data_IF_970935894624
#
_entry.id   IF_970935894624
#
_cell.length_a   1.000
_cell.length_b   1.000
_cell.length_c   1.000
_cell.angle_alpha   90.00
_cell.angle_beta   90.00
_cell.angle_gamma   90.00
#
_symmetry.space_group_name_H-M   'P 1'
#
loop_
_entity.id
_entity.type
_entity.pdbx_description
1 polymer ?
#
# COMPACT_ATOMS: atom_id res chain seq x y z
N UNK A 1 24.24 30.12 25.77
CA UNK A 1 23.47 30.07 26.21
C UNK A 1 22.20 30.37 26.25
N UNK A 2 20.82 30.31 25.08
CA UNK A 2 20.23 30.62 24.68
C UNK A 2 19.04 29.49 24.69
N UNK A 3 18.27 30.06 25.86
CA UNK A 3 17.04 28.39 26.19
C UNK A 3 16.38 28.23 25.14
N UNK A 4 16.23 27.07 24.48
CA UNK A 4 15.41 26.26 23.56
C UNK A 4 14.42 25.72 24.08
N UNK A 5 13.40 27.16 24.56
CA UNK A 5 11.94 26.30 24.85
C UNK A 5 11.59 25.67 23.64
N UNK A 6 11.42 24.16 23.90
CA UNK A 6 10.51 23.11 23.02
C UNK A 6 9.21 23.96 23.28
N UNK A 7 8.28 24.70 22.42
CA UNK A 7 7.16 24.91 22.31
C UNK A 7 6.33 23.49 21.86
N UNK A 8 6.40 22.66 23.05
CA UNK A 8 5.29 21.35 22.40
C UNK A 8 3.89 21.77 22.19
N UNK A 9 4.06 22.02 20.60
CA UNK A 9 2.84 21.94 20.06
C UNK A 9 1.78 20.58 20.25
N UNK A 10 0.96 21.18 21.00
CA UNK A 10 -0.04 20.16 20.94
C UNK A 10 -0.57 20.25 19.63
N UNK A 11 -0.33 18.86 18.81
CA UNK A 11 -1.20 18.29 17.64
C UNK A 11 -2.30 17.58 17.95
N UNK A 12 -3.55 17.89 17.72
CA UNK A 12 -4.91 17.15 18.57
C UNK A 12 -5.33 16.53 16.88
N UNK A 13 -4.77 15.41 16.40
CA UNK A 13 -5.79 15.03 15.16
C UNK A 13 -7.07 14.01 15.41
N UNK A 14 -8.04 14.13 14.87
CA UNK A 14 -9.11 13.51 14.57
C UNK A 14 -8.98 12.23 13.83
N UNK A 15 -8.54 11.47 14.43
CA UNK A 15 -8.89 10.11 13.67
C UNK A 15 -10.37 10.61 12.64
N UNK A 16 -10.16 10.28 11.39
CA UNK A 16 -11.33 10.64 10.58
C UNK A 16 -12.47 10.42 11.41
N UNK A 17 -14.02 11.03 11.70
CA UNK A 17 -14.99 10.16 12.14
C UNK A 17 -15.00 9.42 10.82
N UNK A 18 -15.69 8.31 11.23
CA UNK A 18 -16.60 7.39 10.30
C UNK A 18 -17.57 7.83 10.09
N UNK A 19 -17.33 8.34 8.53
CA UNK A 19 -18.79 8.91 8.21
C UNK A 19 -19.09 7.62 7.54
N UNK A 20 -20.04 6.80 8.04
CA UNK A 20 -21.09 5.81 7.68
C UNK A 20 -21.71 6.34 6.20
N UNK A 21 -20.70 6.31 5.24
CA UNK A 21 -21.96 6.48 3.99
C UNK A 21 -22.05 5.12 3.57
N UNK A 22 -22.95 4.77 4.20
CA UNK A 22 -23.91 3.46 3.77
C UNK A 22 -24.14 3.67 2.15
N UNK A 23 -23.42 3.39 0.97
CA UNK A 23 -23.63 3.31 -0.22
C UNK A 23 -24.22 1.99 -0.03
N UNK A 24 -25.50 1.66 0.13
CA UNK A 24 -25.85 0.71 -0.76
C UNK A 24 -25.69 0.62 -2.25
N UNK A 25 -24.78 -0.30 -2.68
CA UNK A 25 -24.91 -0.41 -4.26
C UNK A 25 -25.43 -1.55 -4.33
N UNK A 26 -26.59 -1.98 -4.48
CA UNK A 26 -27.01 -3.26 -5.21
C UNK A 26 -26.73 -3.96 -6.25
N UNK A 27 -25.68 -4.93 -5.80
CA UNK A 27 -24.95 -5.90 -6.66
C UNK A 27 -26.52 -7.46 -6.30
N UNK A 28 -27.41 -7.29 -7.10
CA UNK A 28 -27.94 -8.21 -7.90
C UNK A 28 -27.70 -8.45 -9.25
N UNK A 29 -27.14 -9.59 -9.29
CA UNK A 29 -27.37 -10.83 -10.63
C UNK A 29 -26.35 -11.43 -10.16
N UNK A 30 -27.08 -12.98 -10.58
CA UNK A 30 -26.51 -13.91 -11.48
C UNK A 30 -26.17 -15.15 -10.35
N UNK A 31 -27.07 -15.65 -9.64
CA UNK A 31 -26.87 -16.95 -9.20
C UNK A 31 -26.49 -18.16 -10.22
N UNK A 32 -25.22 -18.79 -10.66
CA UNK A 32 -25.20 -20.29 -11.28
C UNK A 32 -24.78 -20.75 -10.19
N UNK A 33 -25.30 -21.81 -10.17
CA UNK A 33 -25.69 -23.11 -9.29
C UNK A 33 -24.59 -24.10 -9.84
N UNK A 34 -23.63 -24.55 -9.34
CA UNK A 34 -22.65 -25.41 -9.52
C UNK A 34 -22.79 -26.11 -8.91
N UNK A 35 -23.47 -27.68 -9.81
CA UNK A 35 -23.92 -29.19 -9.55
C UNK A 35 -22.39 -29.80 -9.15
N UNK A 36 -22.39 -30.35 -8.29
CA UNK A 36 -21.58 -31.46 -7.68
C UNK A 36 -22.02 -32.90 -8.32
N UNK A 37 -21.15 -33.83 -9.27
CA UNK A 37 -21.27 -34.93 -9.60
C UNK A 37 -20.85 -35.64 -8.22
N UNK A 38 -21.62 -36.81 -7.63
CA UNK A 38 -21.26 -38.09 -6.67
C UNK A 38 -20.36 -38.89 -6.93
N UNK A 39 -19.69 -39.43 -6.57
CA UNK A 39 -18.40 -40.49 -6.32
C UNK A 39 -19.20 -41.73 -6.82
N UNK A 40 -18.42 -42.64 -7.32
CA UNK A 40 -18.53 -43.77 -7.34
C UNK A 40 -16.80 -44.44 -7.33
N UNK A 41 -16.89 -45.57 -5.71
CA UNK A 41 -15.59 -46.20 -5.78
C UNK A 41 -15.56 -47.60 -6.34
N UNK A 42 -14.06 -47.98 -6.63
CA UNK A 42 -14.20 -49.30 -7.29
C UNK A 42 -12.93 -49.44 -7.15
N UNK A 43 -12.56 -50.14 -5.69
CA UNK A 43 -11.39 -51.18 -5.56
C UNK A 43 -11.28 -52.01 -6.43
N UNK A 44 -10.16 -51.99 -6.58
CA UNK A 44 -9.16 -53.67 -7.03
C UNK A 44 -7.39 -53.26 -6.85
N UNK A 45 -6.82 -55.03 -6.14
CA UNK A 45 -6.10 -54.95 -5.62
C UNK A 45 -5.10 -55.76 -6.95
N UNK A 46 -3.40 -55.16 -7.09
CA UNK A 46 -2.94 -56.22 -7.49
C UNK A 46 -1.29 -55.51 -7.69
N UNK A 47 -0.07 -56.34 -7.14
CA UNK A 47 1.03 -56.70 -7.22
C UNK A 47 1.81 -55.56 -7.53
N UNK A 48 2.86 -55.90 -6.90
CA UNK A 48 4.29 -55.35 -6.50
C UNK A 48 5.39 -55.56 -7.95
N UNK A 49 5.84 -54.73 -8.18
CA UNK A 49 6.80 -54.52 -9.01
C UNK A 49 8.07 -53.35 -8.70
N UNK A 50 9.22 -53.66 -8.30
CA UNK A 50 10.42 -53.23 -7.86
C UNK A 50 11.21 -53.03 -9.52
N UNK A 51 12.32 -52.09 -9.34
CA UNK A 51 12.57 -51.21 -9.70
C UNK A 51 13.47 -50.89 -10.53
N UNK A 52 13.26 -49.54 -11.24
CA UNK A 52 14.22 -48.78 -12.33
C UNK A 52 14.69 -47.62 -11.93
N UNK A 53 15.77 -47.40 -11.10
CA UNK A 53 16.57 -46.37 -10.93
C UNK A 53 16.84 -45.56 -12.56
N UNK A 54 16.42 -44.55 -12.60
CA UNK A 54 16.70 -43.69 -12.95
C UNK A 54 16.95 -42.63 -12.70
N UNK A 55 18.61 -42.08 -12.51
CA UNK A 55 19.45 -40.85 -12.20
C UNK A 55 18.92 -39.99 -13.42
N UNK A 56 18.04 -39.36 -12.96
CA UNK A 56 17.74 -38.01 -13.59
C UNK A 56 17.97 -36.89 -12.81
N UNK A 57 19.43 -36.07 -13.18
CA UNK A 57 20.02 -35.04 -12.78
C UNK A 57 18.89 -34.37 -13.31
N UNK A 58 17.48 -33.97 -12.05
CA UNK A 58 17.42 -32.25 -12.42
C UNK A 58 17.98 -31.12 -12.19
N UNK A 59 18.60 -30.82 -13.55
CA UNK A 59 19.12 -29.55 -13.74
C UNK A 59 17.91 -28.72 -12.90
N UNK A 60 18.66 -28.03 -11.42
CA UNK A 60 17.53 -27.02 -10.65
C UNK A 60 17.89 -25.59 -11.77
N UNK A 61 16.85 -25.70 -12.57
CA UNK A 61 16.69 -24.30 -12.98
C UNK A 61 16.34 -23.26 -12.47
N UNK A 62 17.32 -22.61 -11.89
CA UNK A 62 17.28 -21.42 -11.01
C UNK A 62 16.16 -20.43 -11.53
N UNK A 63 14.76 -20.43 -10.87
CA UNK A 63 13.84 -19.60 -11.50
C UNK A 63 13.88 -18.56 -10.92
N UNK A 64 14.17 -17.56 -12.09
CA UNK A 64 14.87 -15.95 -12.15
C UNK A 64 13.86 -15.40 -11.13
N UNK A 65 13.78 -15.14 -9.91
CA UNK A 65 13.41 -14.29 -9.26
C UNK A 65 12.55 -13.16 -9.67
N UNK A 66 11.51 -13.20 -9.72
CA UNK A 66 10.76 -12.62 -10.45
C UNK A 66 10.67 -10.92 -9.33
N UNK A 67 11.29 -9.70 -10.12
CA UNK A 67 11.69 -8.65 -9.15
C UNK A 67 10.60 -7.12 -9.92
N UNK A 68 9.50 -6.55 -9.32
CA UNK A 68 9.05 -5.26 -9.79
C UNK A 68 10.17 -4.36 -9.73
N UNK A 69 10.33 -3.52 -10.66
CA UNK A 69 11.54 -2.13 -11.25
C UNK A 69 10.88 -1.38 -10.36
N UNK A 70 11.20 -0.62 -10.07
CA UNK A 70 10.54 0.51 -9.18
C UNK A 70 10.20 1.89 -9.79
N UNK A 71 8.69 2.54 -9.48
CA UNK A 71 8.34 4.15 -10.24
C UNK A 71 8.60 4.98 -10.95
N UNK A 72 8.41 5.27 -12.30
CA UNK A 72 9.48 6.05 -12.61
C UNK A 72 9.71 7.48 -12.11
N UNK A 73 10.63 8.00 -12.20
CA UNK A 73 10.78 9.00 -11.40
C UNK A 73 10.34 10.37 -12.57
N UNK A 74 9.90 11.39 -11.93
CA UNK A 74 9.60 12.56 -12.87
C UNK A 74 11.05 13.23 -12.93
N UNK A 75 11.11 13.60 -14.10
CA UNK A 75 11.74 14.47 -14.48
C UNK A 75 11.21 15.91 -14.28
N UNK A 76 12.45 16.70 -13.84
CA UNK A 76 11.87 18.23 -13.24
C UNK A 76 11.64 18.88 -14.59
N UNK A 77 10.56 19.11 -15.46
CA UNK A 77 9.88 19.46 -16.79
C UNK A 77 9.57 21.03 -16.13
N UNK A 78 9.91 22.11 -16.94
CA UNK A 78 9.58 23.52 -16.40
C UNK A 78 8.13 23.39 -15.75
N UNK A 79 7.97 23.97 -14.35
CA UNK A 79 6.88 23.83 -13.29
C UNK A 79 5.85 25.02 -13.91
N UNK A 80 5.88 25.84 -15.18
CA UNK A 80 5.17 26.71 -15.67
C UNK A 80 3.76 25.51 -16.72
N UNK A 81 3.98 24.37 -17.01
CA UNK A 81 3.37 24.41 -17.95
C UNK A 81 2.73 22.21 -17.70
N UNK A 82 3.02 21.66 -16.48
CA UNK A 82 2.43 20.68 -15.83
C UNK A 82 2.13 20.73 -14.51
N UNK A 83 0.82 20.49 -14.23
CA UNK A 83 0.86 20.00 -12.61
C UNK A 83 1.52 18.84 -12.34
N UNK A 84 2.75 18.63 -11.47
CA UNK A 84 3.34 17.93 -10.74
C UNK A 84 2.29 16.88 -10.35
N UNK A 85 1.56 17.19 -10.07
CA UNK A 85 0.32 16.12 -9.01
C UNK A 85 -0.20 15.22 -10.80
N UNK A 86 -0.55 15.96 -11.67
CA UNK A 86 -0.96 15.17 -12.28
C UNK A 86 0.37 14.14 -13.25
N UNK A 87 1.10 14.37 -13.32
CA UNK A 87 2.40 13.70 -13.51
C UNK A 87 2.75 12.72 -12.98
N UNK A 88 2.87 12.67 -11.12
CA UNK A 88 3.00 12.05 -10.74
C UNK A 88 2.19 10.34 -10.64
N UNK A 89 0.78 11.35 -10.49
CA UNK A 89 -0.34 10.17 -10.55
C UNK A 89 -0.48 9.39 -12.18
N UNK A 90 -0.18 9.44 -12.80
CA UNK A 90 -0.03 9.40 -14.43
C UNK A 90 1.20 7.81 -14.25
N UNK A 91 2.44 8.72 -13.76
CA UNK A 91 4.06 7.80 -13.76
C UNK A 91 3.78 7.16 -12.55
N UNK A 92 2.59 7.24 -11.53
CA UNK A 92 2.88 6.14 -10.40
C UNK A 92 1.57 5.36 -10.49
N UNK A 93 1.13 5.15 -11.36
CA UNK A 93 -0.44 4.54 -11.02
C UNK A 93 -0.01 3.40 -10.83
N UNK A 94 0.96 2.41 -10.78
CA UNK A 94 1.19 1.42 -10.89
C UNK A 94 1.68 1.01 -9.53
N UNK A 95 1.61 1.89 -8.35
CA UNK A 95 1.95 1.24 -7.56
C UNK A 95 1.00 1.63 -6.00
N UNK A 96 -0.13 2.14 -6.87
CA UNK A 96 -1.56 2.43 -6.17
C UNK A 96 -2.17 1.41 -6.05
N UNK A 97 -2.86 0.56 -4.79
CA UNK A 97 -3.89 -0.18 -4.74
C UNK A 97 -5.42 0.39 -3.91
N UNK A 98 -6.02 -0.07 -4.18
CA UNK A 98 -7.59 0.41 -3.31
C UNK A 98 -7.46 -1.31 -1.98
N UNK A 99 -7.58 -0.63 -0.92
CA UNK A 99 -7.53 -1.58 0.25
C UNK A 99 -9.08 -1.64 0.66
N UNK A 100 -9.71 -2.36 0.42
CA UNK A 100 -11.03 -2.52 1.40
C UNK A 100 -11.33 -4.01 2.38
N UNK A 101 -11.76 -3.33 3.30
CA UNK A 101 -11.94 -4.13 4.26
C UNK A 101 -13.51 -4.05 4.99
N UNK A 102 -13.87 -4.90 5.67
CA UNK A 102 -15.12 -5.21 6.47
C UNK A 102 -16.28 -4.28 6.46
N UNK A 103 -15.01 -3.11 7.28
CA UNK A 103 -16.36 -1.61 7.38
C UNK A 103 -15.63 -0.09 6.76
N UNK A 104 -14.11 -0.31 6.28
CA UNK A 104 -13.61 0.48 5.81
C UNK A 104 -12.67 0.00 4.44
N UNK A 105 -12.91 1.27 3.86
CA UNK A 105 -11.95 1.39 2.37
C UNK A 105 -10.67 2.51 2.72
N UNK A 106 -9.58 2.02 2.21
CA UNK A 106 -8.34 3.11 1.60
C UNK A 106 -7.87 2.75 0.76
N UNK A 107 -6.21 3.33 0.95
CA UNK A 107 -5.41 2.87 -0.15
C UNK A 107 -4.71 2.48 0.24
N UNK A 108 -3.62 1.61 -0.52
CA UNK A 108 -2.32 1.46 -0.18
C UNK A 108 -1.57 1.30 -1.33
N UNK A 109 -0.27 1.35 -1.27
CA UNK A 109 1.09 1.03 -2.12
C UNK A 109 2.19 -0.29 -1.91
N UNK A 110 1.90 -0.27 -3.18
CA UNK A 110 3.11 -1.39 -3.77
C UNK A 110 4.47 -1.59 -2.76
N UNK A 111 4.79 -2.22 -1.81
CA UNK A 111 5.91 -1.48 -1.41
C UNK A 111 6.97 -2.44 -1.93
N UNK A 112 6.93 -3.48 -2.46
CA UNK A 112 8.04 -4.79 -3.17
C UNK A 112 7.40 -5.77 -3.43
N UNK A 113 8.49 -7.13 -3.25
CA UNK A 113 8.50 -8.71 -2.97
C UNK A 113 8.87 -9.17 -1.90
N UNK A 114 8.70 -9.76 -1.09
CA UNK A 114 8.82 -10.46 0.09
C UNK A 114 8.62 -11.98 -0.51
N UNK A 115 9.90 -12.38 -0.46
CA UNK A 115 10.04 -14.08 -1.09
C UNK A 115 9.11 -14.47 -1.96
N UNK A 116 8.12 -15.11 -2.36
CA UNK A 116 6.98 -15.28 -3.55
C UNK A 116 5.61 -14.17 -3.34
N UNK A 117 5.68 -12.92 -2.44
CA UNK A 117 4.56 -12.52 -2.48
C UNK A 117 5.21 -10.97 -2.64
N UNK A 118 3.83 -10.34 -3.05
CA UNK A 118 3.77 -8.97 -3.38
C UNK A 118 3.28 -8.34 -2.16
N UNK A 119 3.95 -7.26 -1.53
CA UNK A 119 3.86 -6.63 -0.07
C UNK A 119 3.18 -5.39 -0.71
N UNK A 120 1.82 -5.18 -0.02
CA UNK A 120 0.88 -3.81 0.17
C UNK A 120 1.27 -3.17 1.53
N UNK A 121 1.26 -1.96 1.31
CA UNK A 121 1.42 -1.39 2.41
C UNK A 121 -0.06 -0.31 2.91
N UNK A 122 -0.37 -0.68 3.44
CA UNK A 122 -1.54 0.66 4.30
C UNK A 122 -1.59 0.58 5.57
N UNK A 123 -2.67 2.14 5.81
CA UNK A 123 -3.12 2.28 7.11
C UNK A 123 -3.27 1.52 8.55
N UNK A 124 -2.73 1.28 9.06
CA UNK A 124 -3.36 0.32 10.31
C UNK A 124 -4.64 -0.17 10.78
N UNK A 125 -5.25 1.01 11.16
CA UNK A 125 -6.18 1.78 11.16
C UNK A 125 -7.66 0.88 10.26
N UNK A 126 -7.59 0.52 9.12
CA UNK A 126 -8.25 0.15 8.18
C UNK A 126 -8.75 -1.08 8.30
N UNK A 127 -7.37 -1.35 8.73
CA UNK A 127 -7.75 -3.50 8.75
C UNK A 127 -7.56 -3.67 10.37
N UNK A 128 -7.93 -2.38 11.52
CA UNK A 128 -8.66 -2.79 12.78
C UNK A 128 -9.61 -3.78 13.11
N UNK A 129 -10.63 -3.24 12.15
CA UNK A 129 -11.88 -4.53 12.75
C UNK A 129 -11.84 -5.66 11.58
N UNK A 130 -10.90 -6.03 10.56
CA UNK A 130 -11.34 -7.04 9.71
C UNK A 130 -10.61 -8.28 10.45
N UNK A 131 -11.25 -9.11 9.91
CA UNK A 131 -11.37 -10.51 10.74
C UNK A 131 -11.07 -11.40 9.75
N UNK A 132 -11.66 -11.18 8.14
CA UNK A 132 -11.45 -12.34 6.96
C UNK A 132 -10.70 -11.73 5.86
N UNK A 133 -11.08 -11.42 5.19
CA UNK A 133 -9.99 -11.04 4.03
C UNK A 133 -10.24 -9.88 3.61
N UNK A 134 -9.22 -9.37 2.99
CA UNK A 134 -8.92 -7.56 2.46
C UNK A 134 -9.06 -7.84 1.48
N UNK A 135 -9.46 -7.05 0.89
CA UNK A 135 -9.98 -6.65 -0.64
C UNK A 135 -8.92 -5.72 -1.07
N UNK A 136 -8.55 -6.22 -2.29
CA UNK A 136 -7.46 -5.22 -3.11
C UNK A 136 -7.72 -4.75 -4.27
N UNK A 137 -8.30 -3.66 -4.67
CA UNK A 137 -8.24 -3.43 -6.07
C UNK A 137 -7.36 -2.43 -6.62
N UNK A 138 -6.61 -3.10 -7.47
CA UNK A 138 -5.34 -2.29 -8.88
C UNK A 138 -5.77 -1.56 -9.65
N UNK A 139 -4.96 -0.70 -9.71
CA UNK A 139 -4.76 0.75 -10.65
C UNK A 139 -5.45 0.18 -12.25
N UNK A 140 -5.13 -1.37 -12.62
CA UNK A 140 -6.08 -1.96 -13.91
C UNK A 140 -7.11 -2.88 -13.75
N UNK A 141 -7.97 -2.39 -12.47
CA UNK A 141 -9.09 -3.17 -12.33
C UNK A 141 -8.87 -4.85 -11.97
N UNK A 142 -7.83 -5.29 -12.06
CA UNK A 142 -7.47 -6.51 -11.47
C UNK A 142 -7.61 -6.74 -10.15
N UNK A 143 -8.39 -7.54 -9.69
CA UNK A 143 -8.76 -7.80 -7.76
C UNK A 143 -8.68 -9.02 -7.81
N UNK A 144 -8.14 -8.65 -6.00
CA UNK A 144 -7.67 -10.01 -5.31
C UNK A 144 -8.18 -9.93 -3.71
N UNK A 145 -8.17 -11.16 -3.30
CA UNK A 145 -9.15 -10.90 -1.79
C UNK A 145 -7.76 -11.74 -1.27
N UNK A 146 -6.68 -10.99 -0.07
CA UNK A 146 -5.80 -11.69 0.68
C UNK A 146 -6.52 -12.13 2.03
N UNK A 147 -5.96 -13.11 2.45
CA UNK A 147 -6.04 -13.13 4.26
C UNK A 147 -4.94 -12.88 4.89
N UNK A 148 -3.70 -13.03 3.91
CA UNK A 148 -2.64 -12.83 4.84
C UNK A 148 -1.78 -11.19 4.74
N UNK A 149 -1.85 -10.94 6.17
CA UNK A 149 -2.07 -9.01 6.45
C UNK A 149 -1.42 -9.13 7.90
N UNK A 150 -0.92 -8.33 8.12
CA UNK A 150 -0.26 -8.09 9.70
C UNK A 150 -0.53 -6.07 9.68
N UNK A 151 -0.56 -5.69 11.04
CA UNK A 151 -0.85 -4.99 11.45
C UNK A 151 0.14 -4.78 12.77
N UNK A 152 0.39 -3.28 12.43
CA UNK A 152 2.10 -2.88 12.99
C UNK A 152 1.51 -2.94 14.45
N UNK A 153 2.12 -3.26 15.81
CA UNK A 153 1.84 -3.40 16.91
C UNK A 153 2.21 -1.64 17.11
N UNK A 154 3.67 -0.89 16.34
CA UNK A 154 4.22 -0.25 17.12
C UNK A 154 4.17 1.53 16.27
N UNK A 155 3.19 0.82 14.83
CA UNK A 155 2.90 2.63 14.51
C UNK A 155 1.46 2.29 13.58
N UNK A 156 0.58 3.13 12.82
CA UNK A 156 -0.34 3.03 12.13
C UNK A 156 -0.32 2.23 10.93
N UNK A 157 0.16 1.22 10.45
CA UNK A 157 0.75 0.59 9.44
C UNK A 157 -0.21 -0.91 9.59
N UNK A 158 -0.41 -1.71 8.07
CA UNK A 158 -0.48 -2.86 7.92
C UNK A 158 0.19 -3.12 7.01
N UNK A 159 0.53 -4.30 6.61
CA UNK A 159 1.06 -5.11 5.50
C UNK A 159 0.01 -6.27 4.72
N UNK A 160 -0.37 -6.18 3.65
CA UNK A 160 -1.45 -7.22 3.14
C UNK A 160 -0.13 -7.70 2.20
N UNK A 161 -0.15 -8.92 1.96
CA UNK A 161 0.60 -10.01 1.18
C UNK A 161 0.00 -10.74 0.34
N UNK A 162 0.46 -10.84 -0.75
CA UNK A 162 -0.59 -11.78 -2.05
C UNK A 162 0.56 -12.78 -2.97
N UNK A 163 0.10 -14.00 -2.86
CA UNK A 163 1.13 -14.53 -3.39
C UNK A 163 1.45 -14.53 -5.34
N UNK A 164 2.58 -14.37 -5.73
CA UNK A 164 2.16 -14.03 -7.04
C UNK A 164 1.89 -14.63 -7.66
N UNK A 165 1.87 -15.92 -7.56
CA UNK A 165 1.03 -16.72 -8.44
C UNK A 165 -0.63 -16.49 -8.25
N UNK A 166 -1.03 -15.81 -7.65
CA UNK A 166 -2.71 -15.32 -7.44
C UNK A 166 -2.67 -14.14 -8.70
N UNK A 167 -1.75 -13.49 -8.98
CA UNK A 167 -1.81 -12.46 -9.48
C UNK A 167 -1.72 -12.86 -11.23
N UNK A 168 -1.86 -12.54 -12.40
CA UNK A 168 -1.55 -12.86 -13.71
C UNK A 168 -0.39 -12.03 -13.96
N UNK A 169 0.46 -12.76 -15.05
CA UNK A 169 1.37 -12.12 -15.13
C UNK A 169 1.32 -10.71 -15.93
N UNK A 170 0.38 -10.93 -17.04
CA UNK A 170 -0.40 -9.56 -17.83
C UNK A 170 -0.44 -8.75 -17.15
N UNK A 171 -0.83 -8.65 -15.59
CA UNK A 171 -1.33 -7.49 -14.50
C UNK A 171 0.10 -7.06 -13.92
N UNK A 172 0.85 -8.31 -13.34
CA UNK A 172 2.01 -7.76 -12.76
C UNK A 172 3.24 -7.07 -13.71
N UNK A 173 3.66 -7.23 -14.70
CA UNK A 173 4.23 -6.61 -15.63
C UNK A 173 4.07 -4.85 -15.73
N UNK A 174 2.46 -4.48 -15.70
CA UNK A 174 2.12 -2.76 -15.42
C UNK A 174 2.57 -2.47 -13.79
N UNK A 175 2.93 -3.67 -12.79
CA UNK A 175 2.92 -2.99 -11.10
C UNK A 175 4.53 -2.33 -11.35
N UNK A 176 4.17 -1.43 -10.54
CA UNK A 176 5.85 -1.35 -9.73
C UNK A 176 5.76 -1.05 -8.03
N UNK A 177 7.05 -1.50 -7.99
CA UNK A 177 7.05 -0.67 -6.06
C UNK A 177 7.05 0.68 -5.86
N UNK A 178 7.31 1.47 -4.85
CA UNK A 178 7.96 2.72 -4.49
C UNK A 178 8.91 2.95 -4.81
N UNK A 179 9.56 3.96 -5.68
CA UNK A 179 10.70 4.42 -5.18
C UNK A 179 11.09 5.44 -3.95
N UNK A 180 12.72 5.11 -3.71
CA UNK A 180 12.68 5.56 -2.29
C UNK A 180 14.27 6.06 -2.53
N UNK A 181 14.55 7.00 -1.37
CA UNK A 181 15.63 7.71 -1.80
C UNK A 181 15.99 8.35 -0.24
N UNK A 182 16.80 7.48 0.36
CA UNK A 182 17.33 7.93 1.49
C UNK A 182 18.12 8.88 2.10
N UNK A 183 18.55 9.52 1.20
CA UNK A 183 19.58 10.06 1.06
C UNK A 183 18.60 11.93 1.11
N UNK A 184 17.81 12.10 0.08
CA UNK A 184 16.59 12.93 -0.06
C UNK A 184 15.64 12.89 1.12
N UNK A 185 15.14 11.80 1.73
CA UNK A 185 14.53 11.32 2.53
C UNK A 185 14.79 12.50 4.25
N UNK A 186 16.39 11.72 4.16
CA UNK A 186 17.20 12.74 5.42
C UNK A 186 17.51 13.88 5.16
N UNK A 187 17.58 14.85 4.29
CA UNK A 187 17.50 16.10 3.84
C UNK A 187 16.10 17.02 4.05
N UNK A 188 15.18 15.83 4.26
CA UNK A 188 13.77 16.86 3.80
C UNK A 188 13.37 17.73 5.12
N UNK A 189 13.00 18.66 4.55
CA UNK A 189 12.75 20.12 5.33
C UNK A 189 11.82 20.63 5.44
N UNK A 190 11.07 21.54 6.81
CA UNK A 190 9.66 22.33 6.43
C UNK A 190 10.26 23.37 5.20
N UNK A 191 9.00 23.27 4.40
CA UNK A 191 8.35 23.82 3.00
C UNK A 191 8.66 23.09 1.87
N UNK A 192 9.31 22.35 2.00
CA UNK A 192 9.26 21.30 1.07
C UNK A 192 8.78 21.04 0.15
N UNK A 193 8.21 20.44 -1.01
CA UNK A 193 7.01 20.73 -1.88
C UNK A 193 6.82 19.30 -1.61
N UNK A 194 5.44 18.73 -1.45
CA UNK A 194 5.16 16.92 -1.34
C UNK A 194 4.10 17.02 -2.52
N UNK A 195 3.62 15.69 -2.63
CA UNK A 195 2.05 15.56 -3.18
C UNK A 195 1.73 14.20 -2.58
N UNK A 196 0.81 14.20 -1.73
CA UNK A 196 0.03 13.19 -1.57
C UNK A 196 -0.88 12.20 -2.72
N UNK A 197 -0.48 10.87 -2.64
CA UNK A 197 -1.66 10.24 -3.44
C UNK A 197 -2.37 9.10 -2.71
N UNK A 198 -3.28 8.81 -3.35
CA UNK A 198 -4.39 7.86 -2.18
C UNK A 198 -5.63 7.65 -3.56
N UNK A 199 -6.36 6.21 -3.29
CA UNK A 199 -7.53 5.70 -4.54
C UNK A 199 -8.92 6.16 -3.44
N UNK A 200 -8.98 7.04 -4.16
CA UNK A 200 -10.67 7.44 -3.59
C UNK A 200 -11.94 6.59 -4.29
N UNK A 201 -11.89 7.19 -5.35
CA UNK A 201 -12.88 5.65 -5.87
C UNK A 201 -12.21 4.96 -7.10
N UNK A 202 -11.29 5.55 -7.67
CA UNK A 202 -10.61 4.75 -8.70
C UNK A 202 -9.54 3.70 -8.17
N UNK A 203 -9.31 3.23 -8.62
CA UNK A 203 -7.76 2.19 -7.94
C UNK A 203 -6.36 3.12 -8.53
N UNK A 204 -6.72 4.21 -9.73
CA UNK A 204 -5.54 4.29 -10.35
C UNK A 204 -5.12 6.10 -9.06
N UNK A 205 -5.67 6.04 -8.60
CA UNK A 205 -5.57 7.25 -7.52
C UNK A 205 -5.74 8.46 -7.83
N UNK A 206 -5.68 9.74 -6.83
CA UNK A 206 -6.00 10.70 -7.23
C UNK A 206 -4.70 11.58 -6.44
N UNK A 207 -3.89 12.50 -6.75
CA UNK A 207 -2.79 12.87 -6.19
C UNK A 207 -2.82 14.44 -6.45
N UNK A 208 -2.21 14.98 -5.17
CA UNK A 208 -2.18 16.87 -4.59
C UNK A 208 -1.41 17.02 -4.31
N UNK A 209 -0.70 18.29 -4.81
CA UNK A 209 0.18 19.00 -4.02
C UNK A 209 0.24 19.68 -3.11
N UNK A 210 1.14 19.77 -2.33
CA UNK A 210 1.04 20.43 -0.81
C UNK A 210 3.25 20.91 -0.49
N UNK A 211 2.97 21.00 0.87
CA UNK A 211 4.15 21.16 1.60
C UNK A 211 4.20 20.20 2.82
N UNK A 212 5.54 20.08 2.92
CA UNK A 212 5.51 19.43 3.93
C UNK A 212 5.65 21.08 5.17
N UNK A 213 5.07 20.38 6.24
CA UNK A 213 5.05 21.21 7.45
C UNK A 213 6.30 20.67 8.70
N UNK A 214 6.65 19.71 9.24
CA UNK A 214 7.24 18.75 10.03
C UNK A 214 7.59 17.77 9.25
N UNK A 215 8.96 17.13 9.32
CA UNK A 215 9.41 16.61 8.17
C UNK A 215 9.66 15.37 10.02
N UNK A 216 9.51 15.58 11.26
CA UNK A 216 9.75 14.82 11.97
C UNK A 216 8.83 15.42 13.46
N UNK A 217 8.29 14.90 14.06
CA UNK A 217 7.45 15.29 14.87
C UNK A 217 6.77 14.17 15.85
N UNK A 218 6.46 14.17 17.74
CA UNK A 218 5.56 13.24 17.82
C UNK A 218 3.95 13.72 18.35
N UNK A 219 3.00 13.21 17.53
CA UNK A 219 2.07 13.09 17.33
C UNK A 219 1.39 12.27 18.78
N UNK A 220 0.45 12.84 19.46
CA UNK A 220 0.29 12.39 20.67
C UNK A 220 -0.94 10.93 20.35
N UNK A 221 -1.71 11.87 19.26
CA UNK A 221 -3.39 11.22 19.40
C UNK A 221 -2.22 9.63 18.52
N UNK A 222 -1.21 9.50 17.52
CA UNK A 222 -0.75 8.18 17.33
C UNK A 222 0.42 7.87 18.21
N UNK A 223 0.64 8.24 19.27
CA UNK A 223 1.63 8.19 20.27
C UNK A 223 3.35 7.64 19.37
N UNK A 224 3.56 8.59 18.14
CA UNK A 224 4.44 7.91 17.28
C UNK A 224 5.06 9.29 17.05
N UNK A 225 6.55 9.25 16.29
CA UNK A 225 6.76 10.33 15.72
C UNK A 225 6.24 9.90 14.10
N UNK A 226 5.86 11.04 13.89
CA UNK A 226 5.25 11.04 12.21
C UNK A 226 5.78 12.52 11.47
N UNK A 227 5.37 12.82 10.29
CA UNK A 227 5.50 13.66 9.03
C UNK A 227 4.38 14.18 9.08
N UNK A 228 4.51 15.91 9.33
CA UNK A 228 2.81 16.37 8.84
C UNK A 228 3.32 17.19 7.53
N UNK A 229 2.53 17.11 6.97
CA UNK A 229 2.77 17.77 5.74
C UNK A 229 1.05 18.47 5.51
N UNK A 230 0.99 19.79 4.88
CA UNK A 230 -0.32 20.61 4.33
C UNK A 230 -0.86 20.22 3.22
N UNK A 231 -1.12 19.34 2.85
CA UNK A 231 -1.84 19.07 1.77
C UNK A 231 -3.39 18.46 1.54
N UNK A 232 -4.04 18.76 0.43
CA UNK A 232 -5.41 18.81 0.20
C UNK A 232 -5.36 16.93 0.51
N UNK A 233 -6.56 16.40 1.13
CA UNK A 233 -6.83 15.19 1.42
C UNK A 233 -8.27 14.68 1.33
N UNK A 234 -9.16 13.42 1.32
CA UNK A 234 -10.14 13.09 1.84
C UNK A 234 -10.23 11.41 1.97
N UNK A 235 -11.24 11.20 2.69
CA UNK A 235 -11.70 10.32 3.17
C UNK A 235 -11.51 9.23 2.27
N UNK A 236 -10.77 7.80 2.05
CA UNK A 236 -10.13 7.06 1.31
C UNK A 236 -8.84 7.19 1.18
N UNK A 237 -8.07 8.59 0.95
CA UNK A 237 -7.08 8.50 0.74
C UNK A 237 -6.15 8.18 2.09
N UNK A 238 -6.23 7.54 3.34
CA UNK A 238 -5.70 7.10 4.41
C UNK A 238 -5.26 5.80 3.59
N UNK A 239 -3.84 5.34 3.76
CA UNK A 239 -3.24 4.10 3.57
C UNK A 239 -2.19 4.54 2.15
N UNK A 240 -2.76 5.51 1.60
CA UNK A 240 -1.57 5.73 0.54
C UNK A 240 -0.15 6.80 0.77
N UNK A 241 0.63 6.92 -0.04
CA UNK A 241 1.75 7.77 -0.38
C UNK A 241 1.95 9.13 -0.22
N UNK A 242 2.83 9.27 0.70
CA UNK A 242 3.04 10.30 0.95
C UNK A 242 4.44 10.92 -0.36
N UNK A 243 4.51 11.40 -1.18
CA UNK A 243 5.65 11.47 -1.94
C UNK A 243 6.79 13.10 -2.09
N UNK A 244 8.03 13.10 -2.70
CA UNK A 244 8.63 14.15 -3.30
C UNK A 244 8.15 14.91 -4.57
N UNK A 245 8.85 15.93 -4.90
CA UNK A 245 8.46 16.28 -6.85
C UNK A 245 8.71 15.38 -7.41
N UNK A 246 9.85 14.50 -7.22
CA UNK A 246 10.63 13.75 -8.01
C UNK A 246 9.65 12.23 -8.26
N UNK A 247 8.99 12.07 -6.84
CA UNK A 247 8.48 10.80 -6.54
C UNK A 247 8.84 9.59 -6.02
N UNK A 248 9.94 10.36 -5.59
CA UNK A 248 10.44 9.31 -4.40
C UNK A 248 9.41 9.54 -3.21
N UNK A 249 9.37 7.76 -2.79
CA UNK A 249 8.15 7.76 -1.32
C UNK A 249 8.72 7.97 -0.23
N UNK A 250 7.98 8.94 0.65
CA UNK A 250 8.48 9.63 1.73
C UNK A 250 7.60 9.20 2.83
N UNK A 251 6.74 8.37 2.86
CA UNK A 251 5.44 7.42 4.38
C UNK A 251 4.19 7.64 3.86
N UNK A 252 3.56 6.85 4.29
CA UNK A 252 2.06 6.51 4.44
C UNK A 252 1.28 7.24 4.82
N UNK A 253 -0.05 7.94 4.05
CA UNK A 253 -1.12 8.68 4.68
C UNK A 253 -1.76 8.34 5.81
N UNK A 254 -2.34 8.70 7.27
CA UNK A 254 -3.10 8.43 7.66
C UNK A 254 -3.91 9.05 8.50
N UNK A 255 -4.00 10.09 8.75
CA UNK A 255 -4.87 11.08 9.67
C UNK A 255 -5.01 12.52 9.51
N UNK A 256 -5.62 13.19 9.24
CA UNK A 256 -6.11 14.92 9.12
C UNK A 256 -6.65 15.86 10.44
N UNK A 257 -5.40 16.81 10.81
CA UNK A 257 -6.17 17.68 11.69
C UNK A 257 -7.47 18.63 10.77
N UNK A 258 -7.65 18.92 12.26
CA UNK A 258 -8.53 20.43 12.09
C UNK A 258 -7.91 21.81 10.83
N UNK A 259 -6.60 22.00 10.88
CA UNK A 259 -6.18 22.91 10.66
C UNK A 259 -5.50 22.30 8.94
N UNK A 260 -6.17 21.07 8.27
CA UNK A 260 -5.98 20.35 7.18
C UNK A 260 -4.17 20.35 6.85
N UNK A 261 -3.68 19.62 8.68
CA UNK A 261 -2.34 19.11 8.10
C UNK A 261 -2.43 17.82 8.27
N UNK A 262 -2.11 16.80 7.28
CA UNK A 262 -1.77 15.42 7.19
C UNK A 262 -0.72 14.55 8.17
N UNK A 263 -1.14 13.70 9.24
CA UNK A 263 -0.21 12.93 9.27
C UNK A 263 0.02 11.94 8.70
N UNK A 264 1.46 11.24 8.54
CA UNK A 264 2.46 10.33 7.61
C UNK A 264 2.96 10.03 8.51
N UNK A 265 3.03 8.54 8.62
CA UNK A 265 4.12 7.47 9.15
C UNK A 265 5.67 7.26 7.96
N UNK A 266 6.61 8.17 8.27
CA UNK A 266 7.79 8.32 7.88
C UNK A 266 8.73 6.95 7.32
N UNK A 267 9.30 6.89 6.15
CA UNK A 267 10.01 6.04 5.34
C UNK A 267 10.43 5.05 6.81
N UNK A 268 11.30 5.60 7.33
CA UNK A 268 12.57 5.12 8.27
C UNK A 268 11.49 4.27 9.12
N UNK A 269 10.12 4.83 9.67
CA UNK A 269 9.39 4.00 10.70
C UNK A 269 8.75 2.87 9.65
N UNK A 270 8.58 3.06 8.55
CA UNK A 270 8.05 2.09 8.05
C UNK A 270 9.16 0.94 7.34
N UNK A 271 10.54 1.30 6.95
CA UNK A 271 11.69 0.43 6.80
C UNK A 271 11.69 -0.30 8.09
N UNK A 272 11.68 -0.20 9.61
CA UNK A 272 11.70 -0.92 10.89
C UNK A 272 10.53 -1.84 10.89
N UNK A 273 9.44 -1.30 10.40
CA UNK A 273 8.19 -2.80 10.16
C UNK A 273 8.25 -3.70 9.25
N UNK A 274 8.81 -3.38 8.42
CA UNK A 274 8.91 -4.07 6.88
C UNK A 274 9.99 -5.06 7.70
N UNK A 275 11.00 -4.99 7.96
CA UNK A 275 12.39 -6.30 8.27
C UNK A 275 11.76 -7.00 9.51
N UNK A 276 10.65 -6.68 9.98
CA UNK A 276 9.80 -7.96 11.10
C UNK A 276 8.51 -8.93 10.07
N UNK A 277 8.31 -8.58 8.63
CA UNK A 277 8.08 -9.67 7.94
C UNK A 277 8.61 -11.06 7.30
#
# INVERSE_FOLDING_TARGET
>A
MKDFMNLKRRVIMRKMPLYIACILSVLALGGCAYHKPAGNALTDTGAVSEPARIDTAVESETAEKFTLPSSPLIEAVNPKQENMADMLQRASAGVMVRVVAQELSGSGVIYGICEDKLVIVTAGHILEQEKEAVGLLFFDDFAVESTEYVISENADLAFVKVPLSEIPVEHLEKYYCVNTDKEGFDALQSGAGVIAMGSKTEAAGDAYEGKMVEPWIYVEDFAQYMMLARVETYPGMSGGGLFDLQGHFLGILCGTDEEGEVAVVPLSILEAEVIKL
#
